data_IF_888260516087
#
_entry.id   IF_888260516087
#
_cell.length_a   1.000
_cell.length_b   1.000
_cell.length_c   1.000
_cell.angle_alpha   90.00
_cell.angle_beta   90.00
_cell.angle_gamma   90.00
#
_symmetry.space_group_name_H-M   'P 1'
#
loop_
_entity.id
_entity.type
_entity.pdbx_description
1 polymer ?
#
# COMPACT_ATOMS: atom_id res chain seq x y z
N UNK A 1 13.26 26.93 62.03
CA UNK A 1 13.69 28.24 61.33
C UNK A 1 14.83 27.17 59.63
N UNK A 2 14.89 26.20 60.09
CA UNK A 2 15.78 25.42 58.97
C UNK A 2 14.61 24.65 58.16
N UNK A 3 13.39 24.10 58.59
CA UNK A 3 12.51 23.34 57.83
C UNK A 3 11.52 24.41 57.14
N UNK A 4 11.05 25.52 57.35
CA UNK A 4 10.34 26.55 56.72
C UNK A 4 11.27 27.44 55.54
N UNK A 5 12.56 27.39 55.41
CA UNK A 5 13.43 27.62 54.50
C UNK A 5 13.84 26.54 53.28
N UNK A 6 13.74 25.59 53.91
CA UNK A 6 13.53 24.30 52.95
C UNK A 6 12.49 24.19 52.06
N UNK A 7 11.51 24.08 52.62
CA UNK A 7 9.64 24.24 52.51
C UNK A 7 9.50 25.60 51.33
N UNK A 8 10.13 26.57 51.54
CA UNK A 8 10.06 27.79 50.78
C UNK A 8 11.14 27.71 49.22
N UNK A 9 11.99 27.37 49.60
CA UNK A 9 12.94 26.65 48.23
C UNK A 9 12.29 25.23 47.23
N UNK A 10 11.85 24.63 48.00
CA UNK A 10 11.15 23.47 47.28
C UNK A 10 9.67 24.27 46.40
N UNK A 11 9.05 24.96 47.14
CA UNK A 11 7.88 25.61 46.63
C UNK A 11 8.15 26.76 45.26
N UNK A 12 9.16 27.20 45.40
CA UNK A 12 9.99 28.12 44.38
C UNK A 12 10.65 27.38 43.42
N UNK A 13 11.32 26.46 43.36
CA UNK A 13 11.66 25.15 42.29
C UNK A 13 10.38 24.76 41.36
N UNK A 14 9.62 24.53 42.25
CA UNK A 14 7.98 23.27 41.78
C UNK A 14 7.44 24.57 40.98
N UNK A 15 7.42 25.72 41.26
CA UNK A 15 7.00 27.05 40.54
C UNK A 15 7.47 27.24 39.45
N UNK A 16 8.85 27.64 39.51
CA UNK A 16 9.76 27.94 38.22
C UNK A 16 9.84 26.65 37.31
N UNK A 17 9.50 25.43 37.25
CA UNK A 17 9.55 24.62 36.69
C UNK A 17 7.95 24.30 36.01
N UNK A 18 6.92 24.70 36.58
CA UNK A 18 5.86 25.34 36.16
C UNK A 18 5.52 26.14 35.08
N UNK A 19 6.03 27.02 35.30
CA UNK A 19 5.96 28.39 34.78
C UNK A 19 6.91 28.44 33.48
N UNK A 20 7.78 27.74 33.47
CA UNK A 20 8.82 27.30 32.32
C UNK A 20 8.53 26.69 31.27
N UNK A 21 7.28 26.05 31.62
CA UNK A 21 6.73 24.93 30.72
C UNK A 21 6.23 25.55 29.34
N UNK A 22 6.29 24.81 28.43
CA UNK A 22 5.44 25.30 26.65
C UNK A 22 4.55 25.03 26.63
N UNK A 23 3.94 24.23 27.48
CA UNK A 23 2.84 23.42 27.57
C UNK A 23 1.82 24.54 28.82
N UNK A 24 0.19 24.25 28.69
CA UNK A 24 -0.27 24.85 29.83
C UNK A 24 -0.49 23.87 30.67
N UNK A 25 -0.02 23.68 32.18
CA UNK A 25 -0.29 22.98 33.18
C UNK A 25 -1.34 23.52 33.82
N UNK A 26 -1.58 22.71 34.97
CA UNK A 26 -3.19 22.56 35.60
C UNK A 26 -3.07 21.49 36.71
N UNK A 27 -3.38 21.88 38.14
CA UNK A 27 -3.62 21.24 38.56
C UNK A 27 -5.45 21.12 39.50
N UNK A 28 -5.49 19.97 40.17
CA UNK A 28 -6.51 19.96 40.93
C UNK A 28 -7.07 19.25 41.77
N UNK A 29 -7.82 19.14 42.62
CA UNK A 29 -8.07 18.44 43.75
C UNK A 29 -8.73 17.17 43.26
N UNK A 30 -8.96 15.93 44.17
CA UNK A 30 -9.70 14.88 43.30
C UNK A 30 -11.16 14.57 43.38
N UNK A 31 -11.60 16.43 43.12
CA UNK A 31 -12.71 16.68 43.33
C UNK A 31 -12.98 17.25 42.36
N UNK A 32 -11.66 17.65 41.35
CA UNK A 32 -11.85 18.37 40.19
C UNK A 32 -11.86 19.88 40.44
N UNK A 33 -11.26 20.09 41.40
CA UNK A 33 -11.02 21.94 42.06
C UNK A 33 -9.51 22.41 41.81
N UNK A 34 -9.73 23.55 40.91
CA UNK A 34 -8.60 24.01 40.19
C UNK A 34 -7.57 24.86 41.64
N UNK A 35 -6.32 23.84 42.09
CA UNK A 35 -5.71 24.45 43.03
C UNK A 35 -4.51 25.43 42.36
N UNK A 36 -4.01 24.70 41.37
CA UNK A 36 -3.01 25.83 40.36
C UNK A 36 -3.04 25.84 39.21
N UNK A 37 -2.31 26.55 38.55
CA UNK A 37 -2.20 26.74 36.96
C UNK A 37 -1.12 27.38 36.53
N UNK A 38 -0.15 27.03 35.55
CA UNK A 38 0.88 28.07 34.80
C UNK A 38 0.17 29.62 33.63
N UNK A 39 1.39 30.17 33.85
CA UNK A 39 0.49 31.57 32.77
C UNK A 39 0.73 30.64 31.58
N UNK A 40 1.13 30.16 31.05
CA UNK A 40 0.96 29.48 29.56
C UNK A 40 -0.39 29.03 29.55
N UNK A 41 -0.64 28.60 30.14
CA UNK A 41 -2.69 28.26 30.04
C UNK A 41 -3.44 29.23 30.25
N UNK A 42 -3.28 30.20 30.87
CA UNK A 42 -4.03 31.61 31.56
C UNK A 42 -3.67 32.41 30.09
N UNK A 43 -2.84 32.53 29.30
CA UNK A 43 -2.49 33.16 28.34
C UNK A 43 -3.58 32.13 26.62
N UNK A 44 -3.33 31.12 26.79
CA UNK A 44 -4.22 30.24 26.36
C UNK A 44 -5.88 30.42 26.51
N UNK A 45 -6.51 30.50 27.52
CA UNK A 45 -7.31 30.74 28.00
C UNK A 45 -7.95 31.63 27.61
N UNK A 46 -7.09 32.73 28.17
CA UNK A 46 -7.45 34.50 28.32
C UNK A 46 -8.15 34.96 29.78
N UNK A 47 -7.89 33.29 30.54
CA UNK A 47 -8.51 33.69 32.00
C UNK A 47 -7.40 33.87 32.87
N UNK A 48 -7.64 35.09 34.07
CA UNK A 48 -6.87 35.44 35.16
C UNK A 48 -7.10 34.18 36.27
N UNK A 49 -5.99 34.49 36.83
CA UNK A 49 -5.42 33.48 38.38
C UNK A 49 -7.00 33.49 38.87
N UNK A 50 -7.58 34.26 39.20
CA UNK A 50 -8.66 34.62 40.31
C UNK A 50 -9.54 33.96 39.97
N UNK A 51 -9.73 34.00 38.63
CA UNK A 51 -11.33 33.31 38.09
C UNK A 51 -11.24 31.94 38.00
N UNK A 52 -10.08 31.14 37.93
CA UNK A 52 -9.73 29.74 37.74
C UNK A 52 -9.80 29.17 38.92
N UNK A 53 -8.80 29.51 39.88
CA UNK A 53 -8.59 29.16 40.77
C UNK A 53 -9.65 28.64 41.81
N UNK A 54 -10.49 27.29 42.54
CA UNK A 54 -10.97 27.36 43.17
C UNK A 54 -12.47 26.55 42.20
N UNK A 55 -12.51 27.01 41.07
CA UNK A 55 -13.71 26.97 40.37
C UNK A 55 -13.54 25.45 40.10
N UNK A 56 -14.68 24.53 39.34
CA UNK A 56 -14.64 22.97 39.19
C UNK A 56 -14.31 23.06 37.51
N UNK A 57 -13.86 21.74 37.45
CA UNK A 57 -13.19 21.71 35.64
C UNK A 57 -14.97 21.51 34.85
N UNK A 58 -15.57 20.97 35.99
CA UNK A 58 -17.40 20.53 35.49
C UNK A 58 -18.24 21.91 35.05
N UNK A 59 -17.69 22.93 35.82
CA UNK A 59 -18.13 24.57 35.37
C UNK A 59 -18.09 24.70 34.19
N UNK A 60 -16.57 25.03 33.36
CA UNK A 60 -16.16 24.77 32.47
C UNK A 60 -16.89 24.45 31.25
N UNK A 61 -17.46 23.01 31.74
CA UNK A 61 -18.29 22.03 30.76
C UNK A 61 -19.28 22.86 30.66
N UNK A 62 -19.95 23.09 31.98
CA UNK A 62 -21.47 23.63 31.66
C UNK A 62 -21.67 25.61 31.12
N UNK A 63 -20.41 25.88 31.30
CA UNK A 63 -20.51 27.39 30.77
C UNK A 63 -20.13 27.76 28.78
N UNK A 64 -19.55 26.03 28.55
CA UNK A 64 -19.02 25.98 27.38
C UNK A 64 -17.75 26.25 26.81
N UNK A 65 -16.80 26.83 27.88
CA UNK A 65 -15.37 27.02 27.52
C UNK A 65 -14.43 25.61 27.09
N UNK A 66 -14.92 24.34 27.63
CA UNK A 66 -14.63 23.45 26.69
C UNK A 66 -15.83 22.52 26.56
N UNK A 67 -15.70 21.16 25.72
CA UNK A 67 -16.53 20.99 25.32
C UNK A 67 -16.50 19.31 26.29
N UNK A 68 -15.96 18.95 26.70
CA UNK A 68 -15.42 17.72 27.60
C UNK A 68 -14.28 18.08 28.71
N UNK A 69 -14.71 17.58 30.11
CA UNK A 69 -13.63 17.41 31.03
C UNK A 69 -12.94 16.14 30.89
N UNK A 70 -11.67 16.08 30.68
CA UNK A 70 -10.66 15.56 31.41
C UNK A 70 -10.65 14.62 32.54
N UNK A 71 -11.01 15.64 33.38
CA UNK A 71 -10.80 15.67 34.89
C UNK A 71 -11.74 14.96 34.96
N UNK A 72 -12.72 14.63 35.02
CA UNK A 72 -14.10 14.05 34.79
C UNK A 72 -13.93 12.56 34.31
N UNK A 73 -13.05 12.35 33.35
CA UNK A 73 -12.79 11.01 32.79
C UNK A 73 -11.80 10.60 34.02
N UNK A 74 -10.64 11.47 34.49
CA UNK A 74 -10.04 11.06 35.19
C UNK A 74 -10.62 10.32 36.67
N UNK A 75 -11.12 10.55 36.85
CA UNK A 75 -11.99 10.58 38.37
C UNK A 75 -13.03 9.28 38.19
N UNK A 76 -13.20 9.23 37.34
CA UNK A 76 -14.64 7.79 36.82
C UNK A 76 -13.71 6.26 36.67
N UNK A 77 -12.94 6.83 35.85
CA UNK A 77 -11.38 5.75 35.53
C UNK A 77 -10.47 5.51 36.18
N UNK A 78 -9.94 6.46 37.13
CA UNK A 78 -8.53 6.42 37.96
C UNK A 78 -7.78 6.00 37.35
N UNK A 79 -7.57 6.13 36.33
CA UNK A 79 -6.13 6.33 35.12
C UNK A 79 -6.02 7.27 34.52
N UNK A 80 -4.72 7.69 33.92
CA UNK A 80 -3.99 8.57 32.94
C UNK A 80 -5.27 8.56 31.79
N UNK A 81 -5.67 9.79 31.40
CA UNK A 81 -6.49 10.23 30.33
C UNK A 81 -5.86 11.15 29.71
N UNK A 82 -6.60 10.45 27.94
CA UNK A 82 -5.72 12.11 27.11
C UNK A 82 -6.96 12.43 26.14
N UNK A 83 -7.14 13.35 26.11
CA UNK A 83 -8.41 14.01 24.68
C UNK A 83 -7.94 15.18 24.03
N UNK A 84 -8.54 15.17 22.82
CA UNK A 84 -8.49 16.27 21.78
C UNK A 84 -9.92 17.19 21.91
N UNK A 85 -9.98 18.66 22.52
CA UNK A 85 -11.22 19.59 23.03
C UNK A 85 -10.98 20.49 22.82
N UNK A 86 -11.82 21.43 22.38
CA UNK A 86 -11.74 22.64 22.09
C UNK A 86 -12.01 23.62 23.47
N UNK A 87 -10.87 25.11 23.17
CA UNK A 87 -10.93 25.17 24.80
C UNK A 87 -11.50 26.77 23.67
N UNK A 88 -12.48 27.65 24.42
CA UNK A 88 -13.19 28.98 23.66
C UNK A 88 -12.53 29.56 24.80
N UNK A 89 -11.44 30.46 24.61
CA UNK A 89 -11.18 31.58 25.21
C UNK A 89 -11.67 32.81 24.70
N UNK A 90 -10.09 33.73 24.59
CA UNK A 90 -10.56 34.97 23.88
C UNK A 90 -10.51 34.59 22.06
N UNK A 91 -9.66 33.06 21.80
CA UNK A 91 -9.95 32.84 20.56
C UNK A 91 -10.09 31.02 21.03
N UNK A 92 -10.85 30.56 19.92
CA UNK A 92 -10.81 28.85 19.72
C UNK A 92 -9.80 28.48 19.13
N UNK A 93 -9.45 27.39 20.53
CA UNK A 93 -8.27 26.68 20.04
C UNK A 93 -8.56 25.46 20.55
N UNK A 94 -7.73 24.49 19.16
CA UNK A 94 -8.27 23.33 19.74
C UNK A 94 -6.73 22.45 20.29
N UNK A 95 -7.27 22.11 21.45
CA UNK A 95 -5.78 21.53 22.73
C UNK A 95 -5.70 20.07 22.70
N UNK A 96 -4.66 19.54 23.11
CA UNK A 96 -4.81 17.95 23.63
C UNK A 96 -4.50 18.27 24.81
N UNK A 97 -5.43 17.66 25.72
CA UNK A 97 -5.24 17.40 26.89
C UNK A 97 -4.69 16.38 27.28
N UNK A 98 -4.09 15.68 28.47
CA UNK A 98 -3.57 14.75 28.85
C UNK A 98 -3.49 14.72 30.39
N UNK A 99 -4.50 14.60 30.97
CA UNK A 99 -4.54 14.63 32.79
C UNK A 99 -4.05 12.93 33.37
N UNK A 100 -3.21 13.13 34.74
CA UNK A 100 -2.65 11.74 34.82
C UNK A 100 -2.98 11.94 36.98
N UNK A 101 -4.04 11.23 37.40
CA UNK A 101 -4.10 10.81 38.57
C UNK A 101 -2.91 10.79 39.47
N UNK A 102 -2.75 11.33 41.02
CA UNK A 102 -1.93 11.32 42.01
C UNK A 102 -2.73 10.74 43.15
N UNK A 103 -2.14 9.14 44.09
CA UNK A 103 -3.14 8.32 44.86
C UNK A 103 -2.71 9.00 45.91
N UNK A 104 -3.50 8.87 46.82
CA UNK A 104 -2.84 9.21 48.26
C UNK A 104 -2.68 7.44 48.96
N UNK A 105 -2.10 7.34 50.00
CA UNK A 105 -1.86 5.90 50.36
C UNK A 105 -3.07 5.30 50.66
N UNK A 106 -4.10 5.38 50.92
CA UNK A 106 -5.49 4.98 51.16
C UNK A 106 -6.01 4.94 49.90
N UNK A 107 -5.26 4.84 48.07
CA UNK A 107 -5.80 4.64 47.16
C UNK A 107 -7.17 5.55 46.68
N UNK A 108 -7.03 6.97 47.11
CA UNK A 108 -7.87 7.76 46.39
C UNK A 108 -6.98 8.66 45.43
N UNK A 109 -7.63 9.88 45.10
CA UNK A 109 -7.03 10.41 44.07
C UNK A 109 -7.00 11.34 45.10
N UNK A 110 -5.55 12.18 45.36
CA UNK A 110 -5.20 12.95 45.81
C UNK A 110 -5.19 14.95 45.16
N UNK A 111 -4.64 14.39 44.39
CA UNK A 111 -4.23 15.42 42.99
C UNK A 111 -4.64 14.54 41.09
N UNK A 112 -4.91 16.04 40.19
CA UNK A 112 -5.13 15.44 38.99
C UNK A 112 -3.93 16.68 38.65
N UNK A 113 -2.83 16.15 37.60
CA UNK A 113 -2.32 17.10 37.11
C UNK A 113 -2.62 16.82 35.82
N UNK A 114 -2.41 18.04 35.36
CA UNK A 114 -3.16 17.55 33.47
C UNK A 114 -2.08 18.79 32.81
N UNK A 115 -1.44 18.07 31.47
CA UNK A 115 -0.72 19.14 30.42
C UNK A 115 -1.89 19.34 29.33
N UNK A 116 -1.69 20.67 28.99
CA UNK A 116 -2.63 21.10 27.55
C UNK A 116 -1.67 21.68 26.84
N UNK A 117 -1.49 20.91 25.62
CA UNK A 117 -1.25 21.43 24.72
C UNK A 117 -1.64 22.34 22.99
N UNK A 118 -1.75 23.28 22.53
CA UNK A 118 -1.87 24.06 21.72
C UNK A 118 -1.63 23.26 20.36
N UNK A 119 -2.57 22.65 20.13
CA UNK A 119 -2.63 21.75 18.46
C UNK A 119 -3.24 22.69 17.56
N UNK A 120 -3.58 24.20 17.69
CA UNK A 120 -4.25 24.80 16.15
C UNK A 120 -3.07 25.16 15.41
N UNK A 121 -2.23 25.51 15.27
CA UNK A 121 -1.41 25.81 14.27
C UNK A 121 -1.12 24.54 13.24
N UNK A 122 -0.53 23.18 14.22
CA UNK A 122 -0.30 21.81 13.56
C UNK A 122 -1.82 20.94 12.69
N UNK A 123 -3.25 21.36 13.35
CA UNK A 123 -4.50 21.00 12.85
C UNK A 123 -4.92 21.66 11.78
N UNK A 124 -4.13 23.50 11.52
CA UNK A 124 -4.48 24.61 10.59
C UNK A 124 -3.38 23.90 9.52
N UNK A 125 -2.28 23.88 9.53
CA UNK A 125 -1.40 23.36 8.98
C UNK A 125 -1.58 21.96 7.60
N UNK A 126 -1.99 20.96 8.90
CA UNK A 126 -3.01 19.82 8.35
C UNK A 126 -3.74 19.47 7.10
N UNK A 127 -4.40 21.25 7.34
CA UNK A 127 -5.68 21.03 6.38
C UNK A 127 -5.94 22.10 5.74
N UNK A 128 -4.44 23.20 5.77
CA UNK A 128 -3.87 23.81 4.40
C UNK A 128 -3.28 22.53 3.59
N UNK A 129 -2.56 21.38 3.81
CA UNK A 129 -2.17 20.63 3.02
C UNK A 129 -3.19 19.66 2.69
N UNK A 130 -3.97 19.08 3.61
CA UNK A 130 -5.14 18.72 2.43
C UNK A 130 -6.07 18.84 1.22
N UNK A 131 -6.28 20.70 2.00
CA UNK A 131 -6.73 21.42 0.75
C UNK A 131 -6.06 21.37 -0.42
N UNK A 132 -4.44 21.56 -0.44
CA UNK A 132 -3.39 21.67 -1.58
C UNK A 132 -3.58 20.24 -2.17
N UNK A 133 -3.24 19.02 -1.31
CA UNK A 133 -3.89 17.60 -1.94
C UNK A 133 -4.76 17.48 -3.05
N UNK A 134 -6.07 18.48 -2.65
CA UNK A 134 -7.26 18.09 -3.34
C UNK A 134 -7.49 19.06 -4.37
N UNK A 135 -7.07 19.88 -3.91
CA UNK A 135 -6.68 20.91 -5.48
C UNK A 135 -6.00 20.27 -6.50
N UNK A 136 -4.71 19.90 -6.12
CA UNK A 136 -3.51 19.26 -6.93
C UNK A 136 -4.22 17.86 -7.31
N UNK A 137 -5.22 17.31 -7.11
CA UNK A 137 -5.97 16.11 -7.57
C UNK A 137 -7.10 16.87 -8.73
N UNK A 138 -7.72 18.13 -8.27
CA UNK A 138 -9.05 18.44 -8.91
C UNK A 138 -8.17 18.82 -10.60
N UNK A 139 -6.91 19.40 -10.23
CA UNK A 139 -6.30 19.73 -11.07
C UNK A 139 -5.87 18.61 -12.32
N UNK A 140 -5.23 17.52 -11.65
CA UNK A 140 -4.70 16.31 -12.66
C UNK A 140 -5.91 15.75 -12.95
N UNK A 141 -7.41 15.78 -12.27
CA UNK A 141 -8.29 15.15 -13.28
C UNK A 141 -8.95 16.01 -14.21
N UNK A 142 -8.52 17.53 -13.63
CA UNK A 142 -9.22 18.32 -15.36
C UNK A 142 -8.44 18.10 -16.09
N UNK A 143 -6.56 18.02 -16.37
CA UNK A 143 -6.32 17.97 -17.23
C UNK A 143 -6.16 16.33 -17.68
N UNK A 144 -6.24 15.25 -17.51
CA UNK A 144 -6.88 14.02 -17.54
C UNK A 144 -8.00 14.09 -18.37
N UNK A 145 -9.19 15.22 -17.89
CA UNK A 145 -10.34 15.11 -18.50
C UNK A 145 -10.17 15.64 -19.75
N UNK A 146 -9.89 17.15 -19.82
CA UNK A 146 -9.22 17.76 -20.86
C UNK A 146 -8.68 17.17 -22.18
N UNK A 147 -7.91 15.96 -21.74
CA UNK A 147 -6.90 15.69 -22.90
C UNK A 147 -7.98 13.75 -23.32
N UNK A 148 -9.17 13.70 -23.06
CA UNK A 148 -9.62 12.54 -23.40
C UNK A 148 -9.63 11.94 -22.73
N UNK A 149 -8.99 11.19 -21.24
CA UNK A 149 -8.45 10.58 -20.60
C UNK A 149 -9.60 9.85 -19.73
N UNK A 150 -10.84 10.84 -19.53
CA UNK A 150 -11.81 10.45 -18.55
C UNK A 150 -12.30 9.23 -18.58
N UNK A 151 -12.02 8.08 -17.98
CA UNK A 151 -12.50 6.81 -17.78
C UNK A 151 -11.23 6.01 -17.98
N UNK A 152 -10.04 6.11 -18.99
CA UNK A 152 -9.01 5.18 -19.14
C UNK A 152 -8.02 4.70 -17.86
N UNK A 153 -8.13 5.75 -16.57
CA UNK A 153 -7.66 5.33 -15.51
C UNK A 153 -8.22 5.74 -14.50
N UNK A 154 -8.61 4.89 -13.75
CA UNK A 154 -9.32 4.69 -12.39
C UNK A 154 -8.22 4.75 -11.06
N UNK A 155 -8.59 5.78 -10.51
CA UNK A 155 -7.85 6.15 -9.36
C UNK A 155 -7.86 6.86 -7.92
N UNK A 156 -9.00 6.51 -7.23
CA UNK A 156 -9.70 6.90 -6.41
C UNK A 156 -9.01 6.65 -4.85
N UNK A 157 -7.84 5.24 -4.55
CA UNK A 157 -7.36 4.95 -3.65
C UNK A 157 -5.97 6.03 -3.41
N UNK A 158 -5.78 6.67 -2.27
CA UNK A 158 -4.23 7.30 -2.31
C UNK A 158 -3.38 7.20 -2.84
N UNK A 159 -2.92 5.70 -2.68
CA UNK A 159 -2.08 4.94 -3.60
C UNK A 159 -2.13 5.72 -5.04
N UNK A 160 -3.13 4.78 -5.45
CA UNK A 160 -2.77 5.15 -7.71
C UNK A 160 -2.99 6.73 -7.22
N UNK A 161 -2.73 7.79 -6.69
CA UNK A 161 -3.51 8.97 -6.86
C UNK A 161 -1.94 9.82 -6.63
N UNK A 162 -1.16 8.89 -6.04
CA UNK A 162 0.19 9.56 -5.72
C UNK A 162 1.38 9.12 -7.10
N UNK A 163 1.00 7.85 -7.56
CA UNK A 163 1.38 6.96 -8.90
C UNK A 163 1.24 7.99 -10.07
N UNK A 164 -0.28 8.31 -10.12
CA UNK A 164 -0.76 9.50 -11.26
C UNK A 164 0.06 10.95 -11.34
N UNK A 165 0.36 11.09 -10.06
CA UNK A 165 0.84 12.28 -9.68
C UNK A 165 2.91 12.36 -9.95
N UNK A 166 2.97 11.35 -9.88
CA UNK A 166 4.17 10.67 -10.06
C UNK A 166 4.78 11.08 -11.49
N UNK A 167 3.62 10.34 -12.51
CA UNK A 167 3.71 9.57 -13.94
C UNK A 167 3.46 11.23 -14.40
N UNK A 168 2.70 12.03 -14.07
CA UNK A 168 2.15 13.04 -14.57
C UNK A 168 3.74 14.09 -14.62
N UNK A 169 4.57 14.13 -13.65
CA UNK A 169 5.83 14.77 -13.75
C UNK A 169 7.10 14.27 -14.50
N UNK A 170 7.15 12.97 -14.88
CA UNK A 170 7.60 12.12 -15.45
C UNK A 170 7.10 12.54 -16.89
N UNK A 171 6.41 12.23 -17.23
CA UNK A 171 6.01 13.01 -18.73
C UNK A 171 6.41 14.56 -18.97
N UNK A 172 6.74 15.36 -18.29
CA UNK A 172 7.45 16.52 -18.35
C UNK A 172 8.72 16.92 -18.27
N UNK A 173 8.91 15.60 -18.11
CA UNK A 173 10.65 15.33 -18.32
C UNK A 173 11.44 14.12 -19.88
N UNK A 174 12.43 14.53 -20.49
CA UNK A 174 12.80 13.24 -21.24
C UNK A 174 13.45 11.75 -20.73
N UNK A 175 13.37 11.59 -19.42
CA UNK A 175 14.16 10.25 -18.92
C UNK A 175 13.82 9.70 -18.86
N UNK A 176 13.88 8.20 -18.94
CA UNK A 176 14.04 6.83 -18.95
C UNK A 176 13.11 6.73 -17.51
N UNK A 177 11.91 5.71 -17.81
CA UNK A 177 11.10 5.28 -16.58
C UNK A 177 11.37 3.71 -16.67
N UNK A 178 11.16 3.65 -15.40
CA UNK A 178 11.46 1.72 -14.77
C UNK A 178 9.87 2.11 -14.10
N UNK A 179 8.96 1.41 -14.77
CA UNK A 179 7.54 0.97 -14.05
C UNK A 179 7.97 -0.96 -13.52
N UNK A 180 7.94 -0.39 -12.00
CA UNK A 180 7.56 -2.05 -11.34
C UNK A 180 6.51 -2.04 -10.90
N UNK A 181 5.98 -3.46 -10.83
CA UNK A 181 4.77 -4.02 -10.22
C UNK A 181 4.10 -5.12 -10.78
N UNK A 182 3.43 -5.81 -9.57
CA UNK A 182 2.82 -7.29 -10.15
C UNK A 182 2.48 -7.20 -11.66
N UNK A 183 2.11 -8.75 -12.40
CA UNK A 183 1.46 -8.90 -13.31
C UNK A 183 0.08 -8.41 -13.04
N UNK A 184 -0.24 -7.73 -14.21
CA UNK A 184 -1.82 -6.85 -14.28
C UNK A 184 -2.23 -5.95 -13.69
N UNK A 185 -0.90 -5.09 -12.96
CA UNK A 185 -1.48 -3.88 -12.13
C UNK A 185 -2.43 -2.74 -12.75
N UNK A 186 -1.69 -2.97 -14.52
CA UNK A 186 -1.95 -2.03 -15.40
C UNK A 186 -0.82 -0.83 -15.40
N UNK A 187 0.40 -1.74 -15.61
CA UNK A 187 1.37 -0.81 -15.87
C UNK A 187 1.82 -0.87 -17.40
N UNK A 188 1.11 -0.87 -18.32
CA UNK A 188 1.32 -0.04 -20.07
C UNK A 188 0.39 0.75 -19.94
N UNK A 189 -1.01 0.91 -18.91
CA UNK A 189 -1.66 2.01 -19.54
C UNK A 189 -0.81 3.42 -18.53
N UNK A 190 -0.46 2.76 -17.65
CA UNK A 190 0.64 4.11 -17.01
C UNK A 190 1.23 4.62 -17.93
N UNK A 191 1.80 3.63 -18.74
CA UNK A 191 3.43 3.98 -19.90
C UNK A 191 3.03 4.83 -21.08
N UNK A 192 2.10 4.17 -21.35
CA UNK A 192 0.86 5.14 -22.57
C UNK A 192 0.55 6.80 -21.62
N UNK A 193 -0.07 6.68 -20.57
CA UNK A 193 -0.46 8.13 -19.77
C UNK A 193 0.77 8.92 -19.58
N UNK A 194 1.71 8.35 -19.43
CA UNK A 194 3.08 8.84 -19.65
C UNK A 194 3.26 9.43 -20.70
N UNK A 195 3.60 8.49 -21.85
CA UNK A 195 3.84 9.32 -23.15
C UNK A 195 3.22 10.33 -23.63
N UNK A 196 1.35 10.16 -23.23
CA UNK A 196 0.27 10.95 -23.86
C UNK A 196 0.24 12.34 -23.13
N UNK A 197 0.51 12.39 -21.81
CA UNK A 197 0.45 13.35 -21.35
C UNK A 197 2.35 14.30 -21.97
N UNK A 198 3.20 13.44 -22.28
CA UNK A 198 4.83 14.17 -22.26
C UNK A 198 4.75 14.96 -23.93
N UNK A 199 5.60 15.77 -23.95
CA UNK A 199 6.63 16.48 -25.20
C UNK A 199 6.29 15.50 -26.36
N UNK A 200 6.38 13.62 -26.30
CA UNK A 200 6.27 13.24 -27.17
C UNK A 200 4.95 12.65 -27.92
N UNK A 201 4.10 13.55 -27.25
CA UNK A 201 2.27 12.58 -27.21
C UNK A 201 2.11 12.49 -28.64
N UNK A 202 2.10 13.34 -29.76
CA UNK A 202 2.06 13.09 -31.16
C UNK A 202 2.37 12.49 -31.78
N UNK A 203 3.93 11.40 -31.11
CA UNK A 203 4.73 11.19 -31.95
C UNK A 203 4.89 8.94 -31.67
N UNK A 204 5.23 8.59 -32.40
CA UNK A 204 4.86 7.45 -32.54
C UNK A 204 5.10 6.56 -31.10
N UNK A 205 4.05 5.75 -30.26
CA UNK A 205 4.26 4.85 -28.91
C UNK A 205 4.21 3.66 -29.79
N UNK A 206 5.60 2.83 -29.62
CA UNK A 206 6.21 1.50 -29.67
C UNK A 206 6.14 0.56 -28.47
N UNK A 207 5.20 -0.44 -28.82
CA UNK A 207 5.48 -1.28 -27.69
C UNK A 207 5.78 -2.46 -27.81
N UNK A 208 6.05 -3.41 -26.93
CA UNK A 208 6.35 -4.57 -27.18
C UNK A 208 6.42 -5.77 -25.75
N UNK A 209 6.07 -6.75 -25.53
CA UNK A 209 5.96 -7.15 -24.79
C UNK A 209 7.35 -8.77 -24.70
N UNK A 210 8.53 -8.22 -23.91
CA UNK A 210 9.74 -9.11 -24.10
C UNK A 210 9.59 -10.80 -23.77
N UNK A 211 8.57 -11.20 -23.08
CA UNK A 211 8.02 -12.39 -22.66
C UNK A 211 7.57 -13.50 -23.93
N UNK A 212 7.80 -14.61 -23.85
CA UNK A 212 7.21 -15.34 -24.71
C UNK A 212 7.35 -15.59 -26.56
N UNK A 213 8.29 -14.66 -26.32
CA UNK A 213 8.92 -14.06 -27.95
C UNK A 213 10.62 -15.22 -28.00
N UNK A 214 10.69 -16.07 -28.93
CA UNK A 214 12.38 -16.87 -29.00
C UNK A 214 12.94 -15.39 -28.96
N UNK A 215 14.02 -15.81 -28.54
CA UNK A 215 15.28 -14.77 -28.73
C UNK A 215 15.85 -14.17 -30.57
N UNK A 216 15.77 -15.25 -31.01
CA UNK A 216 15.84 -15.25 -32.59
C UNK A 216 15.39 -14.00 -32.89
N UNK A 217 13.75 -13.97 -32.75
CA UNK A 217 12.48 -13.33 -33.19
C UNK A 217 12.74 -12.04 -32.28
N UNK A 218 12.83 -11.90 -31.33
CA UNK A 218 12.68 -10.90 -30.16
C UNK A 218 13.81 -9.27 -30.71
N UNK A 219 14.76 -10.36 -31.31
CA UNK A 219 16.04 -9.53 -31.41
C UNK A 219 16.05 -8.83 -32.98
N UNK A 220 15.58 -9.85 -34.16
CA UNK A 220 14.57 -9.32 -35.36
C UNK A 220 13.99 -8.40 -35.19
N UNK A 221 12.92 -7.88 -34.33
CA UNK A 221 11.62 -7.34 -34.37
C UNK A 221 12.45 -6.42 -33.81
N UNK A 222 13.52 -6.04 -32.50
CA UNK A 222 13.93 -4.72 -31.96
C UNK A 222 15.05 -4.13 -32.85
N UNK A 223 15.93 -5.31 -33.38
CA UNK A 223 16.52 -3.84 -34.08
C UNK A 223 16.37 -4.11 -35.61
N UNK A 224 15.89 -4.86 -36.41
CA UNK A 224 15.46 -5.23 -37.59
C UNK A 224 16.81 -6.17 -38.02
N UNK A 225 16.52 -6.25 -39.52
CA UNK A 225 17.50 -6.76 -40.52
C UNK A 225 17.98 -6.40 -41.62
N UNK A 226 18.96 -6.20 -42.67
CA UNK A 226 19.27 -5.80 -43.33
C UNK A 226 18.85 -7.38 -44.46
N UNK A 227 18.72 -7.01 -45.85
CA UNK A 227 18.49 -8.12 -46.90
C UNK A 227 19.68 -8.86 -46.81
N UNK A 228 19.78 -10.40 -46.47
CA UNK A 228 20.26 -11.03 -46.48
C UNK A 228 21.40 -11.35 -45.20
N UNK A 229 20.72 -10.84 -43.94
CA UNK A 229 21.22 -11.21 -42.95
C UNK A 229 21.47 -12.51 -42.43
N UNK A 230 20.51 -13.46 -42.75
CA UNK A 230 19.94 -14.94 -42.13
C UNK A 230 19.92 -15.49 -43.57
N UNK A 231 19.72 -16.90 -43.46
CA UNK A 231 18.88 -17.95 -44.26
C UNK A 231 17.52 -17.46 -43.92
N UNK A 232 16.43 -17.18 -45.03
CA UNK A 232 15.16 -16.76 -44.83
C UNK A 232 14.60 -14.86 -44.84
N UNK A 233 15.62 -14.11 -44.61
CA UNK A 233 15.46 -12.83 -44.71
C UNK A 233 14.91 -12.30 -46.12
N UNK A 234 13.59 -11.67 -45.55
CA UNK A 234 13.14 -11.25 -46.70
C UNK A 234 13.97 -10.38 -47.41
N UNK A 235 13.57 -9.89 -48.73
CA UNK A 235 14.39 -8.96 -49.96
C UNK A 235 13.76 -7.60 -49.59
N UNK A 236 14.31 -6.58 -49.72
CA UNK A 236 14.31 -5.32 -48.70
C UNK A 236 14.42 -5.24 -46.90
N UNK A 237 14.68 -6.35 -46.53
CA UNK A 237 15.25 -6.46 -44.93
C UNK A 237 13.99 -6.12 -43.98
N UNK A 238 14.12 -5.81 -43.02
CA UNK A 238 12.95 -5.34 -41.94
C UNK A 238 13.66 -4.10 -40.81
N UNK A 239 12.50 -3.33 -40.87
CA UNK A 239 12.89 -2.05 -39.67
C UNK A 239 12.02 -2.58 -38.52
N UNK A 240 13.21 -2.46 -37.71
CA UNK A 240 13.35 -2.65 -36.19
C UNK A 240 12.13 -1.56 -35.48
N UNK A 241 11.69 -2.76 -34.27
CA UNK A 241 10.69 -1.43 -33.86
C UNK A 241 11.83 -0.29 -32.77
N UNK A 242 12.85 -0.10 -32.73
CA UNK A 242 13.92 0.82 -31.96
C UNK A 242 13.94 1.96 -33.24
N UNK A 243 13.90 1.32 -34.03
CA UNK A 243 14.05 2.46 -35.22
C UNK A 243 13.02 3.10 -35.78
N UNK A 244 11.64 2.23 -35.64
CA UNK A 244 9.99 2.82 -35.41
C UNK A 244 9.75 4.03 -34.47
N UNK A 245 10.73 3.67 -33.19
CA UNK A 245 10.17 4.91 -32.39
C UNK A 245 10.68 5.60 -32.21
N UNK A 246 11.82 6.43 -33.21
CA UNK A 246 12.93 7.28 -33.36
C UNK A 246 11.58 8.58 -33.44
N UNK A 247 11.79 9.61 -32.66
CA UNK A 247 11.35 10.93 -32.30
C UNK A 247 10.18 10.91 -30.83
N UNK A 248 10.00 9.50 -30.78
CA UNK A 248 9.06 8.78 -29.80
C UNK A 248 9.13 8.06 -28.46
N UNK A 249 7.97 7.41 -28.22
CA UNK A 249 8.80 6.58 -26.82
C UNK A 249 8.76 4.92 -27.56
N UNK A 250 9.56 4.40 -27.09
CA UNK A 250 9.44 2.52 -26.81
C UNK A 250 9.05 2.23 -25.29
N UNK A 251 8.02 1.38 -25.26
CA UNK A 251 7.42 1.30 -24.11
C UNK A 251 8.13 -0.57 -24.15
N UNK A 252 9.38 -0.72 -23.07
CA UNK A 252 9.82 -2.38 -23.52
C UNK A 252 8.73 -3.28 -22.06
N UNK A 253 7.80 -4.11 -21.83
CA UNK A 253 7.42 -4.50 -21.28
C UNK A 253 7.69 -6.06 -21.06
N UNK A 254 7.83 -6.00 -19.27
CA UNK A 254 8.51 -7.72 -19.36
C UNK A 254 9.68 -7.77 -19.36
N UNK A 255 10.55 -6.50 -19.13
CA UNK A 255 12.16 -6.26 -19.53
C UNK A 255 12.88 -7.35 -18.92
N UNK A 256 12.36 -7.67 -17.80
CA UNK A 256 13.50 -8.91 -16.93
C UNK A 256 12.74 -10.15 -17.88
N UNK A 257 12.33 -10.74 -19.04
CA UNK A 257 12.76 -11.63 -19.91
C UNK A 257 13.68 -11.30 -20.99
N UNK A 258 14.23 -10.46 -21.48
CA UNK A 258 14.70 -9.98 -22.33
C UNK A 258 16.82 -10.74 -21.87
N UNK A 259 16.87 -11.78 -23.04
CA UNK A 259 18.23 -12.36 -23.08
C UNK A 259 19.35 -11.33 -22.76
N UNK A 260 20.44 -11.86 -22.11
CA UNK A 260 21.43 -11.24 -21.71
C UNK A 260 22.49 -11.10 -23.06
N UNK A 261 22.01 -11.45 -24.17
CA UNK A 261 22.84 -11.02 -25.18
C UNK A 261 22.15 -9.73 -25.87
N UNK A 262 20.89 -9.29 -25.88
CA UNK A 262 19.84 -8.71 -25.99
C UNK A 262 19.91 -7.75 -25.49
N UNK A 263 20.35 -7.58 -24.11
CA UNK A 263 20.63 -6.53 -22.80
C UNK A 263 21.79 -5.69 -22.98
N UNK A 264 22.88 -6.15 -23.89
CA UNK A 264 24.33 -5.76 -24.25
C UNK A 264 24.16 -4.65 -25.42
N UNK A 265 23.38 -5.64 -26.10
CA UNK A 265 22.78 -4.01 -27.73
C UNK A 265 21.76 -3.47 -27.31
N UNK A 266 20.97 -3.61 -26.77
CA UNK A 266 20.20 -2.36 -26.10
C UNK A 266 21.03 -1.24 -25.27
N UNK A 267 21.72 -2.04 -24.14
CA UNK A 267 22.50 -0.90 -23.67
C UNK A 267 23.81 0.00 -24.46
N UNK A 268 23.92 -0.64 -25.51
CA UNK A 268 25.14 -0.05 -26.39
C UNK A 268 24.11 0.98 -27.40
N UNK A 269 22.59 0.70 -27.66
CA UNK A 269 21.54 2.02 -28.18
C UNK A 269 21.61 3.21 -27.37
N UNK A 270 21.49 2.30 -26.19
CA UNK A 270 20.98 3.74 -25.04
C UNK A 270 21.98 4.41 -24.75
N UNK A 271 23.41 4.07 -25.04
CA UNK A 271 24.44 4.98 -24.75
C UNK A 271 24.99 5.88 -25.87
N UNK A 272 25.14 5.37 -26.85
CA UNK A 272 25.24 5.99 -28.25
C UNK A 272 24.29 6.85 -28.99
N UNK A 273 22.93 6.03 -28.86
CA UNK A 273 21.95 7.05 -29.41
C UNK A 273 22.28 6.36 -31.23
N UNK A 274 22.67 5.18 -31.54
CA UNK A 274 23.03 4.81 -32.83
C UNK A 274 22.70 3.51 -33.02
N UNK A 275 22.11 3.26 -33.95
CA UNK A 275 20.93 1.42 -34.13
C UNK A 275 21.71 0.90 -35.26
N UNK A 276 22.24 -0.06 -35.51
CA UNK A 276 22.87 -1.03 -36.77
C UNK A 276 21.95 -2.57 -36.89
N UNK A 277 21.37 -2.67 -38.29
CA UNK A 277 20.25 -3.53 -37.91
C UNK A 277 21.31 -4.73 -38.03
N UNK A 278 20.83 -6.24 -37.56
CA UNK A 278 21.43 -7.43 -38.24
C UNK A 278 21.87 -7.00 -39.10
N UNK A 279 23.00 -7.54 -39.30
CA UNK A 279 23.94 -8.39 -40.97
C UNK A 279 24.09 -7.04 -42.00
N UNK A 280 23.70 -5.52 -41.37
CA UNK A 280 23.91 -4.29 -41.69
C UNK A 280 25.47 -3.57 -41.05
N UNK A 281 26.04 -2.86 -41.85
CA UNK A 281 27.07 -1.98 -41.70
C UNK A 281 27.00 -0.43 -41.21
N UNK A 282 25.03 0.16 -41.88
CA UNK A 282 25.01 1.14 -41.57
C UNK A 282 24.41 1.40 -40.30
N UNK A 283 25.63 2.13 -39.61
CA UNK A 283 24.52 3.26 -38.35
C UNK A 283 23.54 4.37 -38.64
N UNK A 284 22.31 4.20 -37.90
CA UNK A 284 21.35 5.24 -37.96
C UNK A 284 21.48 5.96 -36.46
N UNK A 285 21.88 7.36 -36.33
CA UNK A 285 21.47 7.73 -35.22
C UNK A 285 19.88 8.23 -34.81
N UNK A 286 19.54 7.44 -33.83
CA UNK A 286 18.28 7.37 -33.05
C UNK A 286 17.87 8.25 -32.12
N UNK A 287 16.45 9.16 -31.89
CA UNK A 287 16.26 9.38 -30.37
C UNK A 287 14.58 9.41 -30.12
N UNK A 288 14.80 8.09 -29.07
CA UNK A 288 13.55 7.49 -28.59
C UNK A 288 13.54 8.16 -27.13
N UNK A 289 12.27 8.23 -25.94
CA UNK A 289 12.21 7.95 -24.54
C UNK A 289 11.96 6.85 -24.34
N UNK A 290 12.82 5.43 -23.61
CA UNK A 290 12.62 4.44 -22.79
C UNK A 290 11.67 4.41 -21.42
N UNK A 291 10.22 3.75 -21.71
CA UNK A 291 9.77 3.44 -20.74
C UNK A 291 9.84 2.24 -20.78
N UNK A 292 10.22 1.34 -19.20
CA UNK A 292 10.29 -0.06 -19.10
C UNK A 292 9.46 -0.38 -18.24
N UNK A 293 9.17 -1.96 -18.13
CA UNK A 293 7.99 -2.31 -17.24
C UNK A 293 8.52 -3.75 -16.92
N UNK A 294 8.83 -3.81 -15.55
CA UNK A 294 8.97 -5.15 -14.88
C UNK A 294 8.46 -5.71 -13.65
N UNK A 295 7.93 -7.15 -13.76
CA UNK A 295 7.38 -7.97 -12.35
C UNK A 295 8.00 -8.50 -12.03
N UNK A 296 9.25 -8.37 -11.88
CA UNK A 296 10.05 -9.39 -10.85
C UNK A 296 11.29 -7.93 -10.19
N UNK A 297 11.80 -7.84 -9.04
CA UNK A 297 12.69 -7.37 -8.85
C UNK A 297 13.87 -7.53 -9.60
N UNK A 298 14.79 -6.36 -10.07
CA UNK A 298 15.62 -6.64 -11.12
C UNK A 298 16.86 -6.22 -10.38
N UNK A 299 17.39 -6.32 -9.27
CA UNK A 299 18.42 -6.10 -8.29
C UNK A 299 18.53 -7.83 -7.97
N UNK A 300 17.67 -8.41 -7.79
CA UNK A 300 17.52 -9.93 -7.26
C UNK A 300 17.98 -10.78 -8.73
N UNK A 301 17.52 -10.21 -9.37
CA UNK A 301 18.16 -10.78 -11.33
C UNK A 301 19.36 -10.37 -11.29
N UNK A 302 20.25 -9.22 -10.85
CA UNK A 302 21.27 -8.75 -11.25
C UNK A 302 22.21 -9.43 -10.25
N UNK A 303 21.95 -10.19 -9.40
CA UNK A 303 22.56 -10.83 -8.24
C UNK A 303 22.78 -12.25 -8.80
N UNK A 304 21.59 -12.18 -9.17
CA UNK A 304 21.90 -13.79 -9.87
C UNK A 304 22.77 -13.56 -11.10
N UNK A 305 22.74 -12.69 -11.66
CA UNK A 305 23.57 -12.77 -13.11
C UNK A 305 22.81 -13.43 -14.34
N UNK A 306 21.14 -12.84 -13.92
CA UNK A 306 20.61 -12.98 -14.80
C UNK A 306 20.20 -11.55 -15.69
N UNK A 307 20.34 -10.30 -15.34
CA UNK A 307 20.14 -9.15 -15.52
C UNK A 307 21.63 -8.38 -15.64
N UNK A 308 21.77 -7.79 -16.51
CA UNK A 308 23.24 -6.74 -16.95
C UNK A 308 22.81 -5.29 -15.59
N UNK A 309 24.31 -5.05 -14.91
CA UNK A 309 23.88 -4.00 -13.87
C UNK A 309 24.57 -2.93 -14.39
N UNK A 310 25.01 -2.65 -15.40
CA UNK A 310 24.98 -1.51 -16.24
C UNK A 310 23.97 -0.85 -16.54
N UNK A 311 23.02 -2.16 -17.79
CA UNK A 311 21.64 -1.77 -18.60
C UNK A 311 20.89 -1.49 -16.81
N UNK A 312 21.02 -1.87 -15.85
CA UNK A 312 20.23 -1.81 -14.67
C UNK A 312 20.11 -0.23 -14.14
N UNK A 313 21.45 0.35 -14.10
CA UNK A 313 21.62 1.32 -14.10
C UNK A 313 21.50 2.64 -15.07
N UNK A 314 21.12 2.28 -16.11
CA UNK A 314 20.59 3.07 -17.38
C UNK A 314 19.24 3.15 -17.59
N UNK A 315 18.69 2.01 -17.38
CA UNK A 315 17.17 2.37 -17.18
C UNK A 315 16.28 2.78 -15.62
N UNK A 316 17.09 2.72 -14.45
CA UNK A 316 16.68 2.92 -13.39
C UNK A 316 16.56 4.33 -12.84
N UNK A 317 16.40 5.10 -13.84
CA UNK A 317 16.56 6.63 -13.54
C UNK A 317 15.74 7.45 -12.56
N UNK A 318 14.50 6.62 -12.88
CA UNK A 318 13.77 7.25 -12.06
C UNK A 318 12.23 5.87 -12.13
N UNK A 319 12.81 5.16 -10.81
CA UNK A 319 11.28 4.31 -9.92
C UNK A 319 10.07 4.55 -9.89
N UNK A 320 9.11 3.62 -10.77
CA UNK A 320 7.83 4.05 -10.41
C UNK A 320 7.01 2.78 -10.06
N UNK A 321 7.21 2.53 -9.24
CA UNK A 321 6.14 1.16 -8.38
C UNK A 321 4.78 1.14 -8.27
N UNK A 322 3.74 0.35 -8.81
CA UNK A 322 2.78 0.56 -8.86
C UNK A 322 1.96 -0.54 -7.70
N UNK A 323 1.18 0.34 -7.04
CA UNK A 323 0.86 -0.91 -6.20
C UNK A 323 -0.03 -2.04 -6.76
N UNK A 324 -0.47 -3.50 -6.21
CA UNK A 324 -0.94 -4.43 -6.27
C UNK A 324 -2.58 -3.94 -5.90
N UNK A 325 -3.43 -4.90 -6.30
CA UNK A 325 -5.07 -4.00 -6.51
C UNK A 325 -5.40 -4.44 -4.92
N UNK A 326 -5.21 -5.07 -3.98
CA UNK A 326 -4.84 -5.45 -2.73
C UNK A 326 -4.29 -4.17 -1.42
N UNK A 327 -3.61 -3.42 -1.74
CA UNK A 327 -3.11 -2.30 -1.79
C UNK A 327 -3.70 -1.15 -1.81
N UNK A 328 -4.99 -1.42 -2.90
CA UNK A 328 -5.26 -0.11 -3.16
C UNK A 328 -6.97 -0.24 -3.44
N UNK A 329 -7.44 -0.75 -2.19
CA UNK A 329 -9.04 -1.58 -2.32
C UNK A 329 -9.69 -0.35 -2.42
N UNK A 330 -10.17 0.86 -2.73
CA UNK A 330 -10.79 1.96 -3.10
C UNK A 330 -11.13 2.01 -4.43
N UNK A 331 -9.83 1.90 -5.43
CA UNK A 331 -10.07 1.35 -6.69
C UNK A 331 -10.99 0.38 -7.20
N UNK A 332 -11.41 -0.99 -6.48
CA UNK A 332 -11.61 -2.19 -6.67
C UNK A 332 -13.27 -1.86 -7.45
N UNK A 333 -14.01 -1.02 -6.32
CA UNK A 333 -15.41 -1.36 -6.48
C UNK A 333 -15.69 0.03 -8.08
N UNK A 334 -14.87 1.39 -8.41
CA UNK A 334 -14.70 1.73 -9.42
C UNK A 334 -14.33 1.33 -10.90
N UNK A 335 -13.25 0.23 -10.21
CA UNK A 335 -12.79 -0.05 -11.71
C UNK A 335 -13.51 -1.59 -11.74
N UNK A 336 -14.43 -2.21 -11.03
CA UNK A 336 -15.38 -3.20 -11.70
C UNK A 336 -16.60 -2.92 -12.03
N UNK A 337 -17.20 -1.25 -11.84
CA UNK A 337 -18.23 -0.64 -12.38
C UNK A 337 -17.69 -0.26 -13.76
N UNK A 338 -17.13 0.71 -13.58
CA UNK A 338 -16.24 0.89 -14.83
C UNK A 338 -15.94 -0.71 -16.05
N UNK A 339 -15.63 -1.85 -15.72
CA UNK A 339 -15.79 -2.99 -16.51
C UNK A 339 -16.85 -3.46 -16.60
N UNK A 340 -17.80 -3.40 -16.09
CA UNK A 340 -19.45 -3.83 -15.94
C UNK A 340 -19.80 -3.02 -16.85
N UNK A 341 -19.81 -1.70 -16.77
CA UNK A 341 -20.35 -0.84 -18.10
C UNK A 341 -19.52 -1.05 -19.50
N UNK A 342 -18.39 -1.21 -19.42
CA UNK A 342 -17.94 -1.40 -20.38
C UNK A 342 -18.05 -2.49 -21.36
N UNK A 343 -18.46 -4.25 -20.66
CA UNK A 343 -18.81 -5.03 -20.73
C UNK A 343 -20.49 -5.28 -21.25
N UNK A 344 -21.31 -4.44 -20.61
CA UNK A 344 -22.73 -3.99 -20.87
C UNK A 344 -23.08 -3.40 -22.12
N UNK A 345 -22.31 -2.62 -22.50
CA UNK A 345 -21.95 -1.98 -23.44
C UNK A 345 -21.39 -2.90 -25.14
N UNK A 346 -20.34 -3.67 -24.71
CA UNK A 346 -19.57 -4.98 -25.64
C UNK A 346 -20.85 -5.82 -25.97
N UNK A 347 -21.70 -6.28 -25.14
CA UNK A 347 -22.33 -7.10 -25.50
C UNK A 347 -23.75 -7.26 -25.34
N UNK A 348 -23.97 -5.78 -25.30
CA UNK A 348 -25.83 -5.42 -24.65
C UNK A 348 -26.57 -5.53 -24.21
N UNK A 349 -25.79 -5.69 -22.77
CA UNK A 349 -26.12 -6.84 -21.63
C UNK A 349 -27.26 -5.43 -20.46
N UNK A 350 -27.55 -6.11 -19.92
CA UNK A 350 -28.08 -4.57 -18.98
C UNK A 350 -27.74 -5.01 -17.22
N UNK A 351 -26.80 -5.72 -17.35
CA UNK A 351 -26.52 -6.59 -15.37
C UNK A 351 -26.38 -5.37 -14.19
N UNK A 352 -26.33 -5.98 -13.50
CA UNK A 352 -25.94 -4.82 -12.25
C UNK A 352 -25.25 -5.37 -11.32
N UNK A 353 -24.51 -5.26 -10.64
CA UNK A 353 -23.86 -5.97 -9.23
C UNK A 353 -24.45 -5.53 -8.11
N UNK A 354 -24.86 -6.48 -7.43
CA UNK A 354 -25.78 -6.55 -6.05
C UNK A 354 -24.84 -5.96 -4.77
N UNK A 355 -25.35 -5.82 -3.40
CA UNK A 355 -24.64 -4.91 -2.41
C UNK A 355 -23.41 -5.80 -1.64
N UNK A 356 -23.87 -7.16 -1.92
CA UNK A 356 -23.27 -8.52 -1.31
C UNK A 356 -21.60 -8.83 -2.46
N UNK A 357 -22.08 -8.84 -3.63
CA UNK A 357 -21.05 -9.19 -4.11
C UNK A 357 -20.29 -7.70 -4.35
N UNK A 358 -20.37 -6.55 -4.71
CA UNK A 358 -19.61 -5.82 -3.84
C UNK A 358 -18.33 -5.72 -2.69
N UNK A 359 -19.19 -6.19 -1.35
CA UNK A 359 -18.48 -6.71 -0.62
C UNK A 359 -17.50 -7.58 -0.40
N UNK A 360 -17.66 -8.85 -1.66
CA UNK A 360 -16.99 -9.84 -1.74
C UNK A 360 -15.61 -9.44 -2.77
N UNK A 361 -16.08 -8.46 -3.39
CA UNK A 361 -14.94 -8.32 -4.55
C UNK A 361 -13.81 -7.21 -3.45
N UNK A 362 -14.15 -6.78 -2.55
CA UNK A 362 -13.50 -5.46 -1.32
C UNK A 362 -12.80 -6.73 -1.20
N UNK A 363 -13.15 -7.63 -0.53
CA UNK A 363 -12.56 -8.74 0.31
C UNK A 363 -11.16 -9.57 0.16
N UNK A 364 -11.37 -10.04 -1.44
CA UNK A 364 -10.74 -10.80 -1.97
C UNK A 364 -9.17 -10.01 -2.06
N UNK A 365 -8.15 -10.93 -2.42
CA UNK A 365 -6.78 -10.17 -2.73
C UNK A 365 -6.33 -9.81 -3.87
N UNK A 366 -7.06 -10.36 -4.66
CA UNK A 366 -6.62 -10.21 -6.43
C UNK A 366 -5.28 -10.74 -6.83
N UNK A 367 -5.20 -11.90 -6.50
CA UNK A 367 -3.38 -12.35 -7.21
C UNK A 367 -2.90 -11.97 -8.34
N UNK A 368 -4.02 -12.26 -9.54
CA UNK A 368 -3.77 -11.15 -10.97
C UNK A 368 -4.26 -9.66 -10.87
N UNK A 369 -4.53 -9.06 -10.22
CA UNK A 369 -4.48 -7.82 -9.77
C UNK A 369 -5.95 -7.31 -10.88
N UNK A 370 -5.58 -6.01 -11.21
CA UNK A 370 -7.22 -5.64 -12.68
C UNK A 370 -7.27 -6.49 -13.35
N UNK A 371 -6.26 -6.88 -14.57
CA UNK A 371 -6.29 -8.41 -15.04
C UNK A 371 -7.12 -9.46 -14.64
N UNK A 372 -7.21 -9.43 -13.57
CA UNK A 372 -8.28 -10.87 -13.20
C UNK A 372 -9.52 -10.22 -12.46
N UNK A 373 -9.77 -8.87 -12.06
CA UNK A 373 -11.03 -8.10 -11.92
C UNK A 373 -11.82 -8.05 -13.17
N UNK A 374 -10.85 -7.90 -14.29
CA UNK A 374 -11.39 -7.66 -15.62
C UNK A 374 -11.83 -8.08 -16.23
N UNK A 375 -11.23 -9.94 -15.95
CA UNK A 375 -11.77 -11.34 -16.47
C UNK A 375 -13.28 -11.59 -15.99
N UNK A 376 -12.92 -11.58 -14.59
CA UNK A 376 -13.71 -11.97 -13.78
C UNK A 376 -15.82 -11.03 -14.10
N UNK A 377 -15.05 -9.39 -14.33
CA UNK A 377 -16.65 -9.31 -14.48
C UNK A 377 -17.11 -9.28 -15.80
N UNK A 378 -16.10 -9.55 -16.77
CA UNK A 378 -16.44 -10.42 -18.28
C UNK A 378 -17.03 -11.24 -18.18
N UNK A 379 -16.69 -12.35 -17.80
CA UNK A 379 -17.41 -13.78 -17.66
C UNK A 379 -18.47 -13.81 -16.53
N UNK A 380 -18.82 -12.92 -15.48
CA UNK A 380 -19.82 -12.58 -15.15
C UNK A 380 -21.25 -12.04 -16.30
N UNK A 381 -20.46 -11.06 -16.92
CA UNK A 381 -21.66 -10.56 -17.89
C UNK A 381 -22.13 -11.26 -18.72
N UNK A 382 -21.08 -12.13 -19.04
CA UNK A 382 -21.55 -13.23 -19.97
C UNK A 382 -22.04 -14.41 -19.33
N UNK A 383 -21.96 -15.16 -18.50
CA UNK A 383 -22.47 -16.38 -17.97
C UNK A 383 -23.56 -16.05 -17.03
N UNK A 384 -23.99 -14.86 -16.81
CA UNK A 384 -25.12 -14.93 -15.71
C UNK A 384 -25.97 -14.57 -16.48
N UNK A 385 -27.73 -15.52 -16.26
CA UNK A 385 -29.02 -15.39 -16.80
C UNK A 385 -29.29 -13.90 -16.33
N UNK A 386 -29.47 -13.87 -15.57
CA UNK A 386 -30.35 -12.25 -14.55
C UNK A 386 -29.64 -11.24 -14.81
N UNK A 387 -30.43 -10.16 -15.06
CA UNK A 387 -29.84 -9.15 -14.91
C UNK A 387 -29.14 -8.27 -13.58
N UNK A 388 -29.54 -9.20 -12.42
CA UNK A 388 -28.49 -8.40 -11.09
C UNK A 388 -27.61 -9.96 -11.03
N UNK A 389 -26.05 -9.52 -10.79
CA UNK A 389 -25.32 -10.34 -10.93
C UNK A 389 -25.19 -10.70 -9.24
N UNK A 390 -25.19 -11.83 -8.24
CA UNK A 390 -24.93 -11.84 -7.00
C UNK A 390 -24.10 -12.54 -6.39
N UNK A 391 -23.86 -12.94 -5.04
CA UNK A 391 -22.54 -13.30 -4.67
C UNK A 391 -22.31 -15.07 -5.20
N UNK A 392 -23.49 -15.70 -5.66
CA UNK A 392 -23.59 -16.82 -5.88
C UNK A 392 -22.95 -17.15 -7.07
N UNK A 393 -23.51 -15.63 -8.12
CA UNK A 393 -22.47 -15.93 -9.29
C UNK A 393 -21.31 -15.74 -9.65
N UNK A 394 -20.23 -16.03 -8.30
CA UNK A 394 -18.79 -15.53 -8.23
C UNK A 394 -18.14 -16.77 -8.19
N UNK A 395 -16.82 -17.01 -8.68
CA UNK A 395 -16.11 -18.75 -8.52
C UNK A 395 -16.21 -19.04 -6.96
N UNK A 396 -15.87 -20.28 -6.51
CA UNK A 396 -16.43 -20.62 -5.61
C UNK A 396 -14.93 -20.79 -4.85
N UNK A 397 -13.88 -20.31 -5.57
CA UNK A 397 -12.46 -19.87 -4.69
C UNK A 397 -12.51 -18.58 -4.16
N UNK A 398 -13.62 -17.76 -4.51
CA UNK A 398 -13.94 -16.06 -4.01
C UNK A 398 -14.95 -16.38 -2.58
N UNK A 399 -16.11 -16.77 -3.05
CA UNK A 399 -16.74 -17.39 -1.99
C UNK A 399 -16.33 -17.94 -0.69
N UNK A 400 -15.15 -18.66 -1.01
CA UNK A 400 -14.60 -19.65 0.14
C UNK A 400 -13.29 -19.16 0.86
N UNK A 401 -13.17 -17.89 -0.02
CA UNK A 401 -12.08 -16.85 0.62
C UNK A 401 -12.32 -15.95 2.08
N UNK A 402 -12.08 -15.91 2.99
CA UNK A 402 -11.94 -15.34 4.01
C UNK A 402 -10.81 -14.81 4.71
N UNK A 403 -10.48 -13.21 4.34
CA UNK A 403 -9.12 -12.60 5.22
C UNK A 403 -8.96 -13.03 6.09
N UNK A 404 -9.38 -13.82 7.18
CA UNK A 404 -9.64 -13.86 8.96
C UNK A 404 -9.13 -15.28 9.36
N UNK A 405 -9.72 -16.22 8.16
CA UNK A 405 -9.46 -17.60 8.79
C UNK A 405 -8.35 -18.68 8.34
N UNK A 406 -7.13 -18.21 8.82
CA UNK A 406 -5.43 -19.15 8.95
C UNK A 406 -6.03 -20.64 8.43
N UNK A 407 -7.24 -20.97 8.83
CA UNK A 407 -8.29 -22.31 8.86
C UNK A 407 -9.24 -22.71 8.27
N UNK A 408 -9.49 -22.93 7.14
CA UNK A 408 -11.10 -23.58 6.71
C UNK A 408 -11.51 -24.92 7.05
N UNK A 409 -12.20 -25.30 7.46
CA UNK A 409 -12.88 -26.53 7.82
C UNK A 409 -14.03 -27.08 7.04
N UNK A 410 -14.08 -27.11 6.02
CA UNK A 410 -15.12 -27.37 5.41
C UNK A 410 -15.87 -28.28 5.67
N UNK A 411 -17.12 -28.39 6.44
CA UNK A 411 -17.84 -29.43 6.99
C UNK A 411 -19.44 -29.66 6.02
N UNK A 412 -19.30 -30.54 5.30
CA UNK A 412 -20.58 -29.93 3.77
C UNK A 412 -21.86 -31.15 4.45
N UNK A 413 -21.40 -32.45 5.25
CA UNK A 413 -22.61 -32.99 5.88
C UNK A 413 -22.09 -33.45 7.50
N UNK A 414 -22.95 -33.67 8.30
CA UNK A 414 -22.77 -34.56 9.64
C UNK A 414 -21.72 -35.80 9.59
N UNK A 415 -20.43 -35.51 9.93
CA UNK A 415 -19.97 -36.90 10.24
C UNK A 415 -19.27 -36.97 11.72
N UNK A 416 -19.00 -38.15 11.98
CA UNK A 416 -18.53 -38.35 13.56
C UNK A 416 -17.46 -37.27 13.53
N UNK A 417 -17.14 -36.95 14.76
CA UNK A 417 -16.39 -35.70 15.30
C UNK A 417 -14.89 -36.37 15.21
N UNK A 418 -14.74 -37.75 15.30
CA UNK A 418 -13.39 -37.98 15.15
C UNK A 418 -12.88 -38.10 14.21
N UNK A 419 -13.65 -38.48 13.12
CA UNK A 419 -13.36 -38.48 11.76
C UNK A 419 -13.26 -37.00 11.15
N UNK A 420 -13.56 -35.96 10.73
CA UNK A 420 -13.05 -34.66 10.93
C UNK A 420 -12.56 -34.25 11.74
N UNK A 421 -11.32 -34.56 12.95
CA UNK A 421 -10.57 -33.95 13.74
C UNK A 421 -9.25 -35.00 12.76
N UNK A 422 -9.38 -36.08 12.48
CA UNK A 422 -8.43 -36.95 12.25
C UNK A 422 -7.99 -36.62 10.56
N UNK A 423 -8.94 -36.15 9.65
CA UNK A 423 -8.56 -35.80 8.52
C UNK A 423 -7.81 -34.24 8.35
N UNK A 424 -8.68 -33.32 9.72
CA UNK A 424 -8.24 -32.06 9.51
C UNK A 424 -6.33 -31.99 10.16
N UNK A 425 -6.03 -32.89 11.46
CA UNK A 425 -4.89 -33.50 11.66
C UNK A 425 -3.65 -33.59 10.73
N UNK A 426 -4.44 -34.68 9.84
CA UNK A 426 -3.35 -35.28 8.40
C UNK A 426 -3.13 -34.14 7.76
N UNK A 427 -4.47 -33.77 7.29
CA UNK A 427 -3.64 -32.93 6.57
C UNK A 427 -2.79 -31.53 7.23
N UNK A 428 -3.00 -30.68 8.09
CA UNK A 428 -1.67 -30.21 9.19
C UNK A 428 -0.38 -30.64 8.65
N UNK A 429 -0.28 -32.03 9.55
CA UNK A 429 0.97 -32.85 9.31
C UNK A 429 1.10 -32.80 8.14
N UNK A 430 0.34 -32.81 6.70
CA UNK A 430 1.08 -33.30 5.68
C UNK A 430 1.89 -31.48 5.36
N UNK A 431 1.13 -30.99 5.06
CA UNK A 431 1.61 -29.35 4.95
C UNK A 431 2.73 -28.86 5.87
N UNK A 432 2.59 -29.39 6.77
CA UNK A 432 3.90 -29.24 7.89
C UNK A 432 5.46 -30.14 7.66
N UNK A 433 5.07 -31.51 6.61
CA UNK A 433 5.82 -32.00 6.50
C UNK A 433 6.58 -31.68 5.44
N UNK A 434 6.12 -31.28 4.52
CA UNK A 434 6.64 -30.51 3.04
C UNK A 434 7.30 -29.02 3.29
N UNK A 435 6.70 -28.42 4.35
CA UNK A 435 7.43 -26.94 4.63
C UNK A 435 8.53 -27.20 5.37
N UNK A 436 8.50 -28.09 6.52
CA UNK A 436 9.74 -28.33 7.31
C UNK A 436 10.40 -29.17 7.50
N UNK A 437 10.32 -30.01 7.04
CA UNK A 437 11.18 -31.19 6.72
C UNK A 437 12.01 -32.12 7.87
N UNK A 438 11.42 -31.49 9.12
CA UNK A 438 12.14 -32.14 10.36
C UNK A 438 11.08 -32.25 11.93
N UNK A 439 11.02 -33.00 12.15
CA UNK A 439 10.27 -33.54 13.36
C UNK A 439 10.13 -32.55 14.38
N UNK A 440 11.18 -31.92 14.95
CA UNK A 440 11.74 -30.78 15.59
C UNK A 440 11.14 -29.62 15.14
N UNK A 441 11.45 -29.09 13.93
CA UNK A 441 10.78 -28.09 13.40
C UNK A 441 8.93 -28.27 13.10
N UNK A 442 8.78 -28.92 12.75
CA UNK A 442 7.02 -29.54 12.62
C UNK A 442 6.66 -29.24 14.30
N UNK A 443 7.38 -30.05 15.03
CA UNK A 443 6.87 -29.42 16.54
C UNK A 443 6.66 -28.03 17.06
N UNK A 444 7.48 -27.24 16.99
CA UNK A 444 7.79 -26.26 16.86
C UNK A 444 6.72 -25.25 16.38
N UNK A 445 6.38 -25.43 14.99
CA UNK A 445 5.34 -24.72 14.07
C UNK A 445 4.02 -25.29 14.79
N UNK A 446 3.68 -26.45 15.15
CA UNK A 446 2.38 -26.82 15.65
C UNK A 446 1.86 -26.84 17.56
N UNK A 447 3.20 -26.23 18.14
CA UNK A 447 3.10 -26.11 19.48
C UNK A 447 2.59 -27.26 19.98
N UNK A 448 3.10 -28.36 19.53
CA UNK A 448 3.30 -29.84 20.36
C UNK A 448 4.70 -30.28 20.15
N UNK A 449 4.44 -31.52 21.33
CA UNK A 449 5.86 -32.03 21.83
C UNK A 449 6.20 -32.78 19.94
N UNK A 450 7.69 -32.79 20.03
CA UNK A 450 8.28 -33.93 18.86
C UNK A 450 7.78 -35.24 19.01
N UNK A 451 7.52 -35.87 20.03
CA UNK A 451 6.97 -37.23 20.90
C UNK A 451 5.54 -37.17 20.08
N UNK A 452 4.40 -36.30 20.23
CA UNK A 452 3.20 -36.07 19.62
C UNK A 452 3.26 -35.98 18.16
N UNK A 453 4.15 -35.67 17.26
CA UNK A 453 4.52 -35.00 16.12
C UNK A 453 4.65 -36.81 15.21
N UNK A 454 5.94 -37.40 15.83
CA UNK A 454 5.88 -38.29 15.86
C UNK A 454 5.10 -39.66 15.61
N UNK A 455 4.16 -39.47 16.65
CA UNK A 455 2.91 -40.64 17.04
C UNK A 455 1.68 -40.25 15.72
N UNK A 456 1.47 -38.71 15.72
CA UNK A 456 0.86 -38.65 14.76
C UNK A 456 1.28 -39.07 13.34
N UNK A 457 2.32 -39.05 12.98
CA UNK A 457 2.61 -39.21 11.84
C UNK A 457 3.30 -40.88 11.59
N UNK A 458 3.33 -41.72 12.61
CA UNK A 458 2.79 -42.74 12.49
C UNK A 458 1.90 -43.29 12.90
N UNK A 459 0.42 -42.73 13.13
CA UNK A 459 -0.73 -42.99 12.77
C UNK A 459 -1.55 -42.78 11.84
N UNK A 460 -1.11 -41.61 10.85
CA UNK A 460 -1.79 -41.01 9.69
C UNK A 460 -0.53 -41.76 8.53
N UNK A 461 0.83 -41.90 8.45
CA UNK A 461 1.29 -42.13 7.15
C UNK A 461 2.14 -43.38 7.06
N UNK A 462 2.65 -44.01 8.27
CA UNK A 462 2.77 -45.57 8.74
C UNK A 462 4.52 -44.76 9.07
N UNK A 463 5.13 -46.11 9.40
CA UNK A 463 6.50 -46.32 9.68
C UNK A 463 7.53 -45.30 8.95
N UNK A 464 7.34 -45.61 7.65
CA UNK A 464 8.02 -44.90 6.45
C UNK A 464 8.16 -43.42 6.52
N UNK A 465 6.90 -42.79 7.21
CA UNK A 465 7.18 -41.42 7.24
C UNK A 465 7.99 -40.50 8.12
N UNK A 466 8.41 -41.56 9.34
CA UNK A 466 9.40 -41.14 10.57
C UNK A 466 10.91 -41.23 10.12
N UNK A 467 11.15 -42.07 9.07
CA UNK A 467 12.75 -42.31 8.22
C UNK A 467 13.18 -41.25 7.65
N UNK A 468 12.31 -40.01 7.07
CA UNK A 468 12.69 -38.89 6.22
C UNK A 468 13.68 -37.86 6.96
N UNK A 469 13.34 -38.25 8.29
CA UNK A 469 13.54 -36.89 9.44
C UNK A 469 14.82 -37.00 9.84
N UNK A 470 15.35 -38.43 10.04
CA UNK A 470 16.55 -38.23 10.86
C UNK A 470 17.80 -38.16 9.79
N UNK A 471 17.89 -38.02 8.85
CA UNK A 471 19.07 -38.10 8.05
C UNK A 471 19.29 -36.90 7.25
N UNK A 472 20.20 -35.47 8.28
CA UNK A 472 21.13 -34.76 7.95
C UNK A 472 21.63 -33.67 9.36
N UNK A 473 21.98 -34.28 9.64
CA UNK A 473 23.40 -33.98 10.62
C UNK A 473 24.65 -34.61 11.07
N UNK A 474 25.43 -34.29 9.91
CA UNK A 474 26.95 -34.39 10.31
C UNK A 474 27.40 -33.88 8.94
N UNK A 475 28.01 -32.94 9.10
CA UNK A 475 29.53 -32.27 8.43
C UNK A 475 29.32 -30.88 8.60
#
# INVERSE_FOLDING_TARGET
MSTIIENDFVREQLNAILESSYDGIYITDGKGRFLNINDRLLQMSGYTKEEVIGAYAQDLVKTGVIDKSVVEMVIERKERVTITQSLKGLTVKEIMVTATPIFDDSGNIKFIVANVRDMTDLIYLQNECDKAQTLSKQYYYELIKERGYSGKVIAESREMQKVLQLAFRLAQVDSNVLIEGESGTGKEVVARLIHELGSRSKNPFISINCAGIPEALLEEELFGYEEGAFTGAKKGGKIGLIELADGGTLFLDELNSLPLGLQGKLLRVLETHELTRLGGEKTKKINFRLITAVNKDLKDLVSKGLFREDLYFRISTVPLFLPPLRQRKKDIIPLALHFLNYFNNKYNARKTLSSSILKALEAYNWPGNVRELKNLIERLVVLTEDDLITEEDLPQEMISWSPNEKYQVIVKDVVPLESLVDEAERKLLMLAMERYGSTRKIARALGISQTSVVRKLKKFFGEQATRVSSGSGET
#
